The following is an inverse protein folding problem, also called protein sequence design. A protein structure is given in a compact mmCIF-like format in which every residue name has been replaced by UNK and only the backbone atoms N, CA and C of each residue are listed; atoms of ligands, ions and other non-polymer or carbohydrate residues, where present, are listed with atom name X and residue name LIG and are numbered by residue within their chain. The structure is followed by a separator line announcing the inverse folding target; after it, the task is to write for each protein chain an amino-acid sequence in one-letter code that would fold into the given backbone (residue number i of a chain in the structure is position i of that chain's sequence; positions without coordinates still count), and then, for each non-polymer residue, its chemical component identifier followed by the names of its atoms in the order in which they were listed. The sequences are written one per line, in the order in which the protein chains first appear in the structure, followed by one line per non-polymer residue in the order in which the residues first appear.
data_IF_358143009802
#
_entry.id   IF_358143009802
#
_cell.length_a   1.000
_cell.length_b   1.000
_cell.length_c   1.000
_cell.angle_alpha   90.00
_cell.angle_beta   90.00
_cell.angle_gamma   90.00
#
_symmetry.space_group_name_H-M   'P 1'
#
loop_
_entity.id
_entity.type
_entity.pdbx_description
1 polymer ?
#
# COMPACT_ATOMS: atom_id res chain seq x y z
N UNK A 1 -6.84 -0.11 -24.40
CA UNK A 1 -6.40 -0.54 -23.12
C UNK A 1 -6.14 0.79 -22.24
N UNK A 2 -7.11 1.22 -21.22
CA UNK A 2 -7.07 2.08 -21.06
C UNK A 2 -5.69 2.87 -20.15
N UNK A 3 -5.28 3.90 -20.30
CA UNK A 3 -3.81 4.17 -19.69
C UNK A 3 -4.14 4.77 -18.57
N UNK A 4 -5.35 4.94 -17.68
CA UNK A 4 -5.75 5.86 -17.15
C UNK A 4 -7.07 5.17 -16.27
N UNK A 5 -6.71 4.97 -15.29
CA UNK A 5 -8.16 4.70 -14.14
C UNK A 5 -8.66 5.29 -13.40
N UNK A 6 -10.24 5.72 -13.25
CA UNK A 6 -10.49 6.63 -12.40
C UNK A 6 -11.64 5.86 -11.44
N UNK A 7 -11.68 6.28 -10.09
CA UNK A 7 -12.13 4.93 -9.61
C UNK A 7 -13.44 6.02 -8.29
N UNK A 8 -14.28 6.13 -8.05
CA UNK A 8 -15.14 6.39 -7.45
C UNK A 8 -14.97 5.78 -5.81
N UNK A 9 -14.53 6.44 -4.50
CA UNK A 9 -14.32 6.40 -3.36
C UNK A 9 -15.22 6.70 -2.36
N UNK A 10 -15.53 5.86 -1.12
CA UNK A 10 -16.46 6.16 0.05
C UNK A 10 -15.50 5.27 1.19
N UNK A 11 -14.92 6.35 2.27
CA UNK A 11 -14.70 5.75 3.66
C UNK A 11 -15.83 4.20 3.96
N UNK A 12 -15.22 3.23 4.27
CA UNK A 12 -15.62 2.46 4.81
C UNK A 12 -16.37 2.19 6.13
N UNK A 13 -15.64 2.94 6.97
CA UNK A 13 -15.91 2.61 7.94
C UNK A 13 -16.12 3.97 9.10
N UNK A 14 -16.98 3.98 9.82
CA UNK A 14 -17.54 5.56 10.13
C UNK A 14 -17.12 6.78 9.21
N UNK A 15 -17.30 6.84 8.19
CA UNK A 15 -16.57 8.25 7.10
C UNK A 15 -16.17 8.58 7.31
N UNK A 16 -14.67 8.07 7.77
CA UNK A 16 -13.86 8.67 8.29
C UNK A 16 -12.45 8.25 7.36
N UNK A 17 -11.77 9.23 6.61
CA UNK A 17 -10.56 8.60 5.88
C UNK A 17 -9.76 8.74 6.44
N UNK A 18 -9.24 7.44 7.12
CA UNK A 18 -7.99 7.08 7.63
C UNK A 18 -7.34 6.77 7.14
N UNK A 19 -5.79 6.63 7.68
CA UNK A 19 -4.66 6.20 6.39
C UNK A 19 -5.22 4.67 6.00
N UNK A 20 -5.84 4.41 6.65
CA UNK A 20 -5.85 2.63 6.29
C UNK A 20 -7.27 2.45 5.17
N UNK A 21 -8.24 3.66 5.47
CA UNK A 21 -9.41 3.71 4.32
C UNK A 21 -8.55 4.80 2.98
N UNK A 22 -7.86 4.95 3.10
CA UNK A 22 -6.91 5.77 2.10
C UNK A 22 -6.30 4.45 1.13
N UNK A 23 -5.58 3.85 1.89
CA UNK A 23 -4.38 2.53 1.71
C UNK A 23 -5.40 1.71 0.44
N UNK A 24 -6.90 1.56 1.16
CA UNK A 24 -7.94 0.76 0.72
C UNK A 24 -8.44 1.38 -0.76
N UNK A 25 -8.82 2.56 -0.80
CA UNK A 25 -8.97 3.17 -2.20
C UNK A 25 -7.75 3.19 -3.01
N UNK A 26 -7.02 3.27 -2.90
CA UNK A 26 -5.73 3.00 -3.72
C UNK A 26 -5.43 1.44 -3.87
N UNK A 27 -5.86 0.12 -2.94
CA UNK A 27 -5.57 -0.99 -3.27
C UNK A 27 -7.04 -1.32 -4.69
N UNK A 28 -8.50 -0.93 -4.49
CA UNK A 28 -8.92 -0.62 -5.37
C UNK A 28 -9.26 -0.24 -6.38
N UNK A 29 -8.67 0.36 -6.60
CA UNK A 29 -8.15 0.95 -7.92
C UNK A 29 -6.93 0.47 -8.36
N UNK A 30 -6.10 -0.12 -7.94
CA UNK A 30 -5.12 -1.04 -8.26
C UNK A 30 -5.51 -2.29 -9.18
N UNK A 31 -6.19 -3.04 -8.47
CA UNK A 31 -7.31 -3.82 -8.48
C UNK A 31 -8.07 -4.01 -9.85
N UNK A 32 -8.88 -2.52 -9.68
CA UNK A 32 -9.30 -3.01 -11.45
C UNK A 32 -8.83 -2.33 -12.31
N UNK A 33 -7.70 -1.58 -12.39
CA UNK A 33 -7.00 -0.97 -13.17
C UNK A 33 -6.17 -2.59 -13.98
N UNK A 34 -5.75 -3.24 -12.86
CA UNK A 34 -5.11 -4.26 -13.20
C UNK A 34 -6.02 -5.30 -13.95
N UNK A 35 -6.75 -5.92 -13.47
CA UNK A 35 -7.95 -6.59 -14.32
C UNK A 35 -8.33 -5.92 -15.67
N UNK A 36 -8.79 -4.58 -15.72
CA UNK A 36 -8.81 -3.97 -17.00
C UNK A 36 -7.57 -4.01 -18.02
N UNK A 37 -6.70 -4.03 -17.29
CA UNK A 37 -5.44 -4.23 -18.52
C UNK A 37 -4.89 -6.05 -18.45
N UNK A 38 -5.94 -6.63 -17.91
CA UNK A 38 -5.48 -8.31 -18.22
C UNK A 38 -4.18 -8.63 -17.63
N UNK A 39 -3.90 -8.00 -16.27
CA UNK A 39 -2.80 -8.64 -15.25
C UNK A 39 -3.02 -8.77 -13.78
N UNK A 40 -4.14 -8.51 -13.52
CA UNK A 40 -4.84 -8.64 -12.56
C UNK A 40 -4.44 -10.00 -11.65
N UNK A 41 -4.81 -10.73 -10.36
CA UNK A 41 -4.42 -11.66 -9.82
C UNK A 41 -4.70 -12.83 -10.34
N UNK A 42 -5.78 -13.51 -10.89
CA UNK A 42 -6.45 -14.78 -11.20
C UNK A 42 -5.75 -14.88 -12.66
N UNK A 43 -5.38 -13.98 -14.09
CA UNK A 43 -4.66 -13.58 -14.40
C UNK A 43 -3.17 -13.78 -14.60
N UNK A 44 -2.69 -13.55 -13.68
CA UNK A 44 -1.21 -13.52 -13.57
C UNK A 44 -0.45 -14.87 -12.74
N UNK A 45 -1.32 -15.29 -12.02
CA UNK A 45 -1.75 -16.98 -11.39
C UNK A 45 -1.59 -17.88 -12.52
N UNK A 46 -2.88 -17.81 -13.56
CA UNK A 46 -3.18 -18.79 -14.46
C UNK A 46 -2.20 -19.03 -15.73
N UNK A 47 -2.04 -17.31 -15.88
CA UNK A 47 -0.78 -17.61 -17.42
C UNK A 47 0.65 -17.73 -17.25
N UNK A 48 1.16 -17.20 -15.45
CA UNK A 48 2.26 -17.12 -15.39
C UNK A 48 3.12 -18.03 -14.21
N UNK A 49 1.87 -18.32 -13.11
CA UNK A 49 2.44 -18.78 -12.12
C UNK A 49 2.55 -17.74 -11.25
N UNK A 50 2.50 -16.31 -11.29
CA UNK A 50 2.43 -15.35 -10.56
C UNK A 50 2.03 -14.61 -9.58
N UNK A 51 2.49 -13.46 -8.74
CA UNK A 51 1.60 -12.73 -8.17
C UNK A 51 2.00 -11.54 -7.68
N UNK A 52 1.96 -10.28 -7.73
CA UNK A 52 2.04 -9.04 -7.37
C UNK A 52 2.18 -8.79 -5.95
N UNK A 53 3.50 -8.54 -5.72
CA UNK A 53 3.42 -8.62 -4.04
C UNK A 53 3.69 -6.39 -4.53
N UNK A 54 3.06 -6.21 -3.36
CA UNK A 54 3.31 -5.10 -2.75
C UNK A 54 4.54 -4.48 -1.70
N UNK A 55 5.29 -4.13 -2.17
CA UNK A 55 6.51 -4.05 -1.21
C UNK A 55 6.98 -2.95 -0.40
N UNK A 56 6.40 -1.31 -1.32
CA UNK A 56 6.64 -0.19 -0.87
C UNK A 56 4.98 0.84 -1.54
N UNK A 57 4.67 1.40 -0.74
CA UNK A 57 3.75 2.68 -0.44
C UNK A 57 4.02 3.74 -0.22
N UNK A 58 4.03 4.85 -0.95
CA UNK A 58 3.65 6.19 0.02
C UNK A 58 2.38 7.03 -0.16
N UNK A 59 1.88 7.46 0.53
CA UNK A 59 0.85 8.63 0.12
C UNK A 59 0.94 9.83 0.91
N UNK A 60 0.35 10.95 0.67
CA UNK A 60 0.54 12.11 0.75
C UNK A 60 -0.43 13.47 0.06
N UNK A 61 -1.25 13.47 1.21
CA UNK A 61 -2.62 14.68 0.94
C UNK A 61 -2.09 15.71 1.56
N UNK A 62 -2.28 17.09 0.90
CA UNK A 62 -2.54 18.26 0.71
C UNK A 62 -3.45 19.06 2.39
N UNK A 63 -4.60 18.34 2.37
CA UNK A 63 -5.44 18.29 3.17
C UNK A 63 -5.93 17.10 3.55
N UNK A 64 -6.56 16.60 4.51
CA UNK A 64 -7.80 15.67 4.73
C UNK A 64 -9.24 15.44 3.74
N UNK A 65 -9.57 14.52 3.56
CA UNK A 65 -10.59 15.23 3.33
C UNK A 65 -11.80 15.07 4.37
N UNK A 66 -12.48 15.35 4.01
CA UNK A 66 -14.03 15.42 5.11
C UNK A 66 -14.59 13.74 5.43
N UNK A 67 -15.36 14.31 6.37
CA UNK A 67 -16.28 13.22 6.69
C UNK A 67 -17.37 12.34 5.56
N UNK A 68 -17.45 11.58 5.28
CA UNK A 68 -17.79 10.88 4.04
C UNK A 68 -17.86 11.89 3.11
N UNK A 69 -16.86 12.76 2.77
CA UNK A 69 -16.60 13.45 1.33
C UNK A 69 -15.91 12.00 -0.09
N UNK A 70 -16.87 12.31 -0.93
CA UNK A 70 -16.48 10.97 -1.84
C UNK A 70 -14.99 11.64 -2.57
N UNK A 71 -13.92 10.43 -2.74
CA UNK A 71 -12.69 10.64 -3.30
C UNK A 71 -12.94 10.20 -4.65
N UNK A 72 -12.12 10.63 -6.00
CA UNK A 72 -11.80 9.89 -7.06
C UNK A 72 -10.36 9.78 -6.71
N UNK A 73 -10.33 8.46 -7.03
CA UNK A 73 -8.88 7.54 -7.18
C UNK A 73 -8.64 7.51 -8.86
N UNK A 74 -7.52 8.51 -9.38
CA UNK A 74 -6.74 8.21 -10.93
C UNK A 74 -5.73 7.48 -10.14
N UNK A 75 -5.36 6.33 -11.48
CA UNK A 75 -4.55 5.35 -11.70
C UNK A 75 -4.11 5.45 -12.91
N UNK A 76 -2.29 5.11 -12.86
CA UNK A 76 -1.80 4.63 -13.96
C UNK A 76 -0.49 3.98 -13.56
N UNK A 77 0.19 3.45 -14.72
CA UNK A 77 1.54 2.60 -14.52
C UNK A 77 2.52 3.41 -14.99
N UNK A 78 3.59 3.91 -14.30
CA UNK A 78 5.26 3.91 -14.78
C UNK A 78 5.73 3.05 -16.18
N UNK A 79 6.67 3.18 -16.93
CA UNK A 79 7.45 2.28 -17.69
C UNK A 79 8.22 0.77 -16.43
N UNK A 80 8.26 -0.06 -16.37
CA UNK A 80 8.79 -1.09 -16.14
C UNK A 80 9.80 -1.09 -15.48
N UNK A 81 10.65 -1.58 -14.96
CA UNK A 81 12.10 -2.38 -14.25
C UNK A 81 11.96 -3.94 -14.62
N UNK A 82 13.22 -4.07 -15.08
CA UNK A 82 13.51 -5.62 -14.84
C UNK A 82 12.94 -6.23 -13.61
N UNK A 83 12.97 -5.40 -12.39
CA UNK A 83 12.40 -6.30 -11.11
C UNK A 83 11.42 -5.45 -10.44
N UNK A 84 10.73 -4.13 -11.33
CA UNK A 84 9.75 -3.37 -9.94
C UNK A 84 8.58 -2.75 -11.25
N UNK A 85 7.23 -2.74 -10.70
CA UNK A 85 6.61 -2.11 -11.40
C UNK A 85 6.11 -1.32 -10.59
N UNK A 86 5.68 0.64 -11.02
CA UNK A 86 5.28 1.35 -10.20
C UNK A 86 4.18 1.81 -10.95
N UNK A 87 3.16 1.99 -9.89
CA UNK A 87 2.10 2.63 -10.33
C UNK A 87 2.18 3.78 -9.08
N UNK A 88 1.43 4.93 -9.86
CA UNK A 88 1.13 6.20 -9.03
C UNK A 88 -0.70 6.63 -9.20
N UNK A 89 -0.76 6.92 -8.39
CA UNK A 89 -2.22 8.19 -7.98
C UNK A 89 -2.29 9.54 -7.90
N UNK A 90 -3.42 9.70 -7.52
CA UNK A 90 -3.83 11.45 -7.82
C UNK A 90 -5.41 10.79 -6.83
N UNK A 91 -5.19 11.83 -5.31
CA UNK A 91 -6.45 11.59 -4.90
C UNK A 91 -7.44 13.01 -5.41
N UNK A 92 -8.14 12.34 -5.73
CA UNK A 92 -9.16 13.96 -6.47
C UNK A 92 -10.47 14.29 -5.42
N UNK A 93 -10.81 15.47 -4.77
CA UNK A 93 -11.93 16.00 -4.39
C UNK A 93 -12.83 16.96 -4.93
N UNK A 94 -14.07 16.89 -5.52
CA UNK A 94 -14.67 18.06 -6.26
C UNK A 94 -13.99 18.03 -7.60
N UNK A 95 -13.02 17.49 -8.19
CA UNK A 95 -12.12 18.07 -9.42
C UNK A 95 -11.40 18.59 -8.89
N UNK A 96 -10.40 18.20 -7.87
CA UNK A 96 -9.02 19.05 -7.55
C UNK A 96 -8.32 18.11 -7.17
N UNK A 97 -7.04 17.84 -7.21
CA UNK A 97 -6.04 16.96 -6.52
C UNK A 97 -5.73 17.42 -5.40
N UNK A 98 -5.93 16.64 -4.57
CA UNK A 98 -5.91 16.86 -3.13
C UNK A 98 -4.86 15.97 -2.92
N UNK A 99 -4.29 14.61 -3.21
CA UNK A 99 -2.81 14.47 -2.84
C UNK A 99 -2.43 13.29 -4.07
N UNK A 100 -1.52 12.97 -3.48
CA UNK A 100 -0.86 11.55 -4.68
C UNK A 100 -0.35 10.49 -3.76
N UNK A 101 -0.14 9.35 -4.40
CA UNK A 101 0.27 7.99 -3.88
C UNK A 101 1.08 7.54 -5.21
N UNK A 102 2.13 6.48 -4.40
CA UNK A 102 2.94 5.59 -5.39
C UNK A 102 3.27 4.13 -4.83
N UNK A 103 2.72 3.22 -5.26
CA UNK A 103 3.06 1.78 -4.91
C UNK A 103 4.30 1.16 -6.19
N UNK A 104 4.97 0.52 -5.54
CA UNK A 104 5.78 0.02 -5.71
C UNK A 104 5.70 -1.74 -5.85
N UNK A 105 5.69 -2.36 -6.85
CA UNK A 105 5.01 -3.66 -6.88
C UNK A 105 6.68 -4.96 -7.46
N UNK A 106 6.44 -5.86 -6.97
CA UNK A 106 7.37 -7.07 -7.29
C UNK A 106 6.58 -7.91 -7.82
N UNK A 107 7.11 -8.90 -9.08
CA UNK A 107 6.31 -10.22 -9.28
C UNK A 107 7.10 -11.15 -8.59
N UNK A 108 6.09 -12.01 -8.19
CA UNK A 108 7.15 -13.30 -7.41
C UNK A 108 6.50 -14.45 -7.91
N UNK A 109 6.89 -15.89 -8.15
CA UNK A 109 6.49 -17.35 -8.34
C UNK A 109 5.34 -17.45 -7.05
N UNK A 110 4.25 -17.85 -7.29
CA UNK A 110 3.44 -17.73 -6.74
C UNK A 110 3.79 -19.59 -5.63
N UNK A 111 4.18 -20.31 -6.00
CA UNK A 111 5.01 -21.52 -5.44
C UNK A 111 6.15 -21.61 -4.51
N UNK A 112 7.15 -20.99 -5.74
CA UNK A 112 9.01 -20.92 -4.98
C UNK A 112 8.92 -19.80 -4.36
N UNK A 113 7.98 -18.92 -4.15
CA UNK A 113 7.88 -17.59 -3.33
C UNK A 113 9.06 -16.36 -4.36
N UNK A 114 10.14 -16.76 -4.88
CA UNK A 114 11.69 -16.13 -5.14
C UNK A 114 10.44 -14.88 -6.27
N UNK A 115 11.63 -13.88 -6.25
CA UNK A 115 11.20 -12.37 -7.14
C UNK A 115 11.30 -12.95 -8.99
N UNK A 116 10.71 -12.92 -9.79
CA UNK A 116 10.31 -12.68 -10.86
C UNK A 116 11.18 -11.75 -12.08
N UNK A 117 12.32 -12.10 -13.07
CA UNK A 117 11.93 -10.64 -14.13
C UNK A 117 11.21 -10.26 -14.74
N UNK A 118 10.82 -9.15 -14.28
CA UNK A 118 9.95 -8.95 -15.66
C UNK A 118 9.86 -8.65 -16.92
N UNK A 119 11.51 -9.23 -17.15
CA UNK A 119 11.68 -9.31 -18.99
C UNK A 119 10.92 -10.55 -19.25
N UNK A 120 11.03 -12.03 -18.10
CA UNK A 120 10.25 -12.67 -18.88
C UNK A 120 9.06 -12.73 -19.09
N UNK A 121 8.14 -11.97 -18.88
CA UNK A 121 7.14 -11.65 -19.17
C UNK A 121 6.75 -10.09 -20.20
N UNK A 122 7.00 -10.43 -21.51
CA UNK A 122 6.68 -9.42 -22.50
C UNK A 122 5.57 -8.76 -22.38
N UNK A 123 4.36 -9.04 -22.47
CA UNK A 123 3.33 -8.60 -22.08
C UNK A 123 3.15 -7.04 -21.24
N UNK A 124 3.89 -7.33 -19.89
CA UNK A 124 4.27 -6.21 -18.83
C UNK A 124 4.69 -5.34 -19.62
N UNK A 125 5.54 -5.59 -20.65
CA UNK A 125 6.29 -4.14 -21.07
C UNK A 125 5.58 -3.24 -22.11
N UNK A 126 4.65 -4.07 -23.06
CA UNK A 126 3.75 -3.41 -23.63
C UNK A 126 2.40 -2.96 -23.34
N UNK A 127 2.15 -2.08 -21.93
CA UNK A 127 1.51 -2.05 -21.22
C UNK A 127 1.36 -0.45 -21.64
N UNK A 128 0.30 0.49 -21.59
CA UNK A 128 0.05 1.71 -21.85
C UNK A 128 1.08 2.24 -20.29
N UNK A 129 1.38 3.66 -20.25
CA UNK A 129 2.39 3.90 -19.16
C UNK A 129 1.60 5.62 -19.64
N UNK A 130 1.92 6.12 -18.64
CA UNK A 130 1.00 7.32 -18.35
C UNK A 130 2.47 8.49 -18.34
N UNK A 131 2.43 9.44 -19.40
CA UNK A 131 4.00 10.45 -19.35
C UNK A 131 3.10 11.99 -19.61
N UNK A 132 3.72 12.88 -19.03
CA UNK A 132 5.05 12.65 -17.82
C UNK A 132 4.77 11.47 -16.93
N UNK A 133 5.79 10.36 -16.66
CA UNK A 133 6.39 9.73 -15.33
C UNK A 133 6.46 11.12 -14.22
N UNK A 134 5.98 10.30 -12.82
CA UNK A 134 6.92 11.20 -11.93
C UNK A 134 8.29 10.82 -11.52
N UNK A 135 8.54 11.88 -11.06
CA UNK A 135 10.12 11.45 -10.34
C UNK A 135 9.97 10.91 -8.95
N UNK A 136 9.00 11.03 -8.53
CA UNK A 136 8.55 10.64 -7.05
C UNK A 136 9.78 9.38 -6.97
N UNK A 137 10.83 9.47 -6.16
CA UNK A 137 11.56 8.12 -5.52
C UNK A 137 10.83 8.02 -4.25
N UNK A 138 10.88 6.53 -3.96
CA UNK A 138 10.72 5.93 -2.81
C UNK A 138 12.28 5.77 -1.98
N UNK A 139 12.21 6.65 -0.92
CA UNK A 139 13.64 6.50 -0.19
C UNK A 139 13.73 5.44 0.36
N UNK A 140 14.33 5.07 1.23
CA UNK A 140 14.95 4.08 2.68
C UNK A 140 13.95 4.86 3.52
N UNK A 141 12.94 4.04 4.09
CA UNK A 141 12.09 3.98 5.08
C UNK A 141 12.68 3.82 6.74
N UNK A 142 13.82 4.94 7.25
CA UNK A 142 14.84 4.76 8.32
C UNK A 142 13.99 5.01 9.76
N UNK A 143 14.20 3.89 10.44
CA UNK A 143 13.16 4.13 12.04
C UNK A 143 14.31 4.69 12.63
N UNK A 144 14.04 5.28 14.23
CA UNK A 144 14.21 5.74 15.01
C UNK A 144 14.81 4.51 16.01
N UNK A 145 16.38 4.66 16.46
CA UNK A 145 17.14 3.16 17.01
C UNK A 145 16.38 3.06 18.03
N UNK A 146 15.57 4.45 18.93
CA UNK A 146 14.94 4.20 20.11
C UNK A 146 13.40 3.12 20.03
N UNK A 147 12.63 2.26 19.95
CA UNK A 147 11.03 2.07 20.15
C UNK A 147 10.67 1.22 21.53
N UNK A 148 9.59 1.67 21.63
CA UNK A 148 9.06 0.97 23.10
C UNK A 148 7.95 -0.17 22.24
N UNK A 149 7.75 -0.81 22.94
CA UNK A 149 6.81 -2.11 22.92
C UNK A 149 5.10 -1.42 23.00
N UNK A 150 4.81 -1.69 21.78
CA UNK A 150 3.01 -0.82 21.82
C UNK A 150 2.30 -2.21 21.72
N UNK A 151 2.42 -3.69 21.84
CA UNK A 151 1.66 -4.78 21.76
C UNK A 151 2.08 -5.61 21.05
N UNK A 152 0.99 -6.74 21.40
CA UNK A 152 1.18 -7.73 20.18
C UNK A 152 -0.36 -8.18 19.63
N UNK A 153 -0.10 -8.37 18.86
CA UNK A 153 -1.63 -8.75 17.84
C UNK A 153 -1.90 -10.04 16.71
N UNK A 154 -2.69 -10.94 16.99
CA UNK A 154 -2.30 -12.25 16.24
C UNK A 154 -3.44 -12.03 15.11
N UNK A 155 -2.72 -12.48 14.10
CA UNK A 155 -3.84 -12.18 12.60
C UNK A 155 -4.67 -12.92 12.21
N UNK A 156 -5.86 -12.44 12.08
CA UNK A 156 -6.69 -13.38 11.79
C UNK A 156 -7.75 -13.53 10.60
N UNK A 157 -8.62 -14.05 10.31
CA UNK A 157 -8.65 -14.96 9.02
C UNK A 157 -9.48 -13.59 8.26
N UNK A 158 -10.01 -12.80 8.91
CA UNK A 158 -10.47 -11.32 8.86
C UNK A 158 -9.53 -10.56 7.53
N UNK A 159 -8.11 -10.76 8.19
CA UNK A 159 -6.93 -9.81 7.85
C UNK A 159 -6.46 -10.80 6.26
N UNK A 160 -6.51 -11.66 6.15
CA UNK A 160 -6.23 -12.74 5.63
C UNK A 160 -6.92 -12.43 3.76
N UNK A 161 -6.03 -12.23 2.71
CA UNK A 161 -6.25 -12.08 1.62
C UNK A 161 -6.92 -13.38 0.75
N UNK A 162 -6.91 -12.99 -0.69
CA UNK A 162 -6.83 -14.31 -1.58
C UNK A 162 -5.70 -15.13 -1.82
N UNK A 163 -4.64 -14.29 -1.49
CA UNK A 163 -2.98 -14.87 -1.63
C UNK A 163 -2.70 -15.64 -0.52
N UNK A 164 -3.75 -15.52 0.93
CA UNK A 164 -3.20 -16.35 1.95
C UNK A 164 -2.44 -15.58 2.72
N UNK A 165 -2.34 -14.38 2.56
CA UNK A 165 -1.57 -13.41 3.69
C UNK A 165 -2.24 -12.66 4.04
N UNK A 166 -1.80 -11.39 5.04
CA UNK A 166 -2.21 -10.90 5.75
C UNK A 166 -1.84 -9.27 4.64
N UNK A 167 -3.59 -9.03 4.41
CA UNK A 167 -4.18 -7.89 3.20
C UNK A 167 -3.12 -6.39 3.68
N UNK A 168 -2.85 -5.95 2.75
CA UNK A 168 -1.52 -4.74 2.79
C UNK A 168 -2.90 -3.74 3.40
N UNK A 169 -4.16 -3.66 3.16
CA UNK A 169 -4.41 -2.54 4.28
C UNK A 169 -4.53 -2.69 5.67
N UNK A 170 -4.51 -4.41 6.07
CA UNK A 170 -4.93 -4.63 7.51
C UNK A 170 -3.53 -4.28 8.28
N UNK A 171 -2.40 -4.92 8.21
CA UNK A 171 -0.99 -4.00 8.26
C UNK A 171 -1.11 -2.63 8.56
N UNK A 172 -1.51 -1.16 7.61
CA UNK A 172 -1.71 -0.24 8.16
C UNK A 172 -3.07 0.13 9.03
N UNK A 173 -4.10 -0.86 9.16
CA UNK A 173 -4.93 -0.75 10.46
C UNK A 173 -4.49 -1.06 11.69
N UNK A 174 -3.37 -2.21 11.62
CA UNK A 174 -2.94 -2.73 12.83
C UNK A 174 -2.18 -1.34 13.47
N UNK A 175 -1.18 -1.10 12.07
CA UNK A 175 -0.05 0.01 12.70
C UNK A 175 -0.81 1.54 13.13
N UNK A 176 -1.98 1.29 13.14
CA UNK A 176 -2.42 2.93 13.28
C UNK A 176 -3.43 2.85 14.52
N UNK A 177 -3.28 1.63 15.17
CA UNK A 177 -3.56 1.15 16.43
C UNK A 177 -2.39 1.46 17.77
N UNK A 178 -1.18 1.10 17.09
CA UNK A 178 -0.17 1.88 18.03
C UNK A 178 0.03 2.99 17.53
N UNK A 179 -0.53 3.65 16.80
CA UNK A 179 -0.16 5.13 16.59
C UNK A 179 -1.06 5.98 16.09
N UNK A 180 -2.11 6.44 17.29
CA UNK A 180 -3.33 6.97 16.75
C UNK A 180 -3.28 8.17 16.43
N UNK A 181 -4.49 8.93 15.46
CA UNK A 181 -4.25 10.04 15.01
C UNK A 181 -4.54 10.29 13.54
N UNK A 182 -4.80 11.15 13.12
CA UNK A 182 -5.60 11.80 11.70
C UNK A 182 -3.80 12.21 11.11
N UNK A 183 -3.33 11.73 10.07
CA UNK A 183 -2.71 11.72 9.40
C UNK A 183 -2.45 12.18 7.56
N UNK A 184 -2.11 13.11 7.34
CA UNK A 184 -2.05 13.68 6.02
C UNK A 184 -0.90 12.46 4.73
N UNK A 185 -0.09 11.72 5.63
CA UNK A 185 0.73 11.03 4.79
C UNK A 185 1.17 9.89 5.50
N UNK A 186 1.65 8.81 4.61
CA UNK A 186 2.13 7.86 5.11
C UNK A 186 3.29 6.45 4.14
N UNK A 187 4.01 6.25 4.64
CA UNK A 187 4.81 5.65 4.21
C UNK A 187 4.61 4.29 4.81
N UNK A 188 4.96 2.75 3.70
CA UNK A 188 5.43 1.54 4.57
C UNK A 188 6.44 0.74 3.33
N UNK A 189 6.88 -0.03 4.24
CA UNK A 189 8.04 -1.30 3.36
C UNK A 189 7.29 -2.68 4.21
N UNK A 190 6.80 -3.17 3.13
CA UNK A 190 6.90 -4.48 3.49
C UNK A 190 7.76 -5.69 3.08
N UNK A 191 8.36 -6.10 4.36
CA UNK A 191 9.35 -7.08 4.41
C UNK A 191 9.25 -8.53 4.51
N UNK A 192 8.14 -8.81 5.11
CA UNK A 192 8.09 -10.34 5.43
C UNK A 192 6.44 -10.53 5.76
N UNK A 193 6.01 -11.86 4.46
CA UNK A 193 4.56 -11.99 4.74
C UNK A 193 3.98 -12.31 5.97
N UNK A 194 2.77 -12.09 6.37
CA UNK A 194 2.58 -12.69 7.61
C UNK A 194 0.96 -13.38 7.28
N UNK A 195 1.04 -14.67 7.72
CA UNK A 195 0.06 -15.43 7.69
C UNK A 195 -1.21 -15.97 8.98
N UNK A 196 -2.07 -16.55 8.32
CA UNK A 196 -3.40 -16.60 9.76
C UNK A 196 -2.44 -17.22 10.62
N UNK A 197 -2.83 -16.31 11.93
CA UNK A 197 -2.12 -16.83 13.39
C UNK A 197 -1.20 -16.46 13.73
N UNK A 198 -0.09 -15.61 12.93
CA UNK A 198 0.78 -15.28 13.06
C UNK A 198 0.56 -14.39 14.12
N UNK A 199 1.36 -14.28 15.35
CA UNK A 199 1.84 -13.14 16.33
C UNK A 199 2.91 -12.16 15.97
N UNK A 200 2.28 -10.65 15.69
CA UNK A 200 3.20 -9.48 15.86
C UNK A 200 3.27 -8.47 17.11
N UNK A 201 4.40 -8.63 16.93
CA UNK A 201 4.87 -7.43 18.19
C UNK A 201 4.89 -6.01 17.55
N UNK A 202 4.37 -5.25 18.22
CA UNK A 202 4.13 -4.14 17.56
C UNK A 202 4.89 -2.76 18.15
N UNK A 203 5.90 -2.23 17.94
CA UNK A 203 6.87 -1.23 18.39
C UNK A 203 6.44 0.13 17.65
N UNK A 204 6.62 1.20 18.54
CA UNK A 204 6.22 2.35 18.06
C UNK A 204 7.64 3.77 18.58
N UNK A 205 7.48 4.39 18.18
CA UNK A 205 8.37 5.97 18.33
C UNK A 205 7.87 7.03 17.72
N UNK A 206 7.72 7.96 18.32
CA UNK A 206 7.40 9.01 17.66
C UNK A 206 8.59 10.64 17.81
N UNK A 207 8.75 11.01 16.74
CA UNK A 207 9.32 12.10 16.93
C UNK A 207 8.78 13.65 16.55
N UNK A 208 8.86 14.88 16.26
CA UNK A 208 8.44 15.97 16.22
C UNK A 208 7.26 16.03 14.90
N UNK A 209 7.87 15.54 14.02
CA UNK A 209 6.80 15.59 12.73
C UNK A 209 6.27 14.12 12.18
N UNK A 210 6.59 13.04 13.15
CA UNK A 210 5.79 11.76 12.54
C UNK A 210 5.97 11.22 13.58
N UNK A 211 5.31 10.15 13.65
CA UNK A 211 4.61 8.36 14.58
C UNK A 211 5.51 7.49 13.61
N UNK A 212 6.08 6.18 13.85
CA UNK A 212 6.57 5.40 13.35
C UNK A 212 5.91 4.25 14.05
N UNK A 213 6.22 2.74 13.52
CA UNK A 213 5.51 1.58 13.81
C UNK A 213 6.37 0.32 13.12
N UNK A 214 6.54 -0.55 13.73
CA UNK A 214 7.21 -1.79 13.01
C UNK A 214 6.19 -3.18 13.88
N UNK A 215 6.10 -3.95 12.94
CA UNK A 215 5.84 -5.31 12.93
C UNK A 215 7.42 -6.15 13.01
N UNK A 216 6.99 -7.26 14.40
CA UNK A 216 8.26 -7.94 14.41
C UNK A 216 7.46 -9.10 14.93
N UNK A 217 7.82 -10.03 13.81
CA UNK A 217 7.18 -11.74 13.89
C UNK A 217 7.83 -12.45 15.37
N UNK A 218 7.64 -13.49 15.66
CA UNK A 218 7.86 -14.39 16.56
C UNK A 218 8.82 -14.98 16.30
N UNK A 219 9.81 -14.76 14.86
CA UNK A 219 11.19 -14.95 14.43
C UNK A 219 12.28 -14.39 14.86
N UNK A 220 11.72 -13.15 15.25
CA UNK A 220 12.44 -11.63 15.13
C UNK A 220 13.07 -11.26 13.89
N UNK A 221 12.19 -11.64 12.78
CA UNK A 221 12.58 -10.69 11.84
C UNK A 221 10.86 -9.53 11.52
N UNK A 222 11.83 -8.57 11.11
CA UNK A 222 10.53 -7.38 10.68
C UNK A 222 9.97 -8.17 9.63
N UNK A 223 8.79 -7.35 9.81
CA UNK A 223 7.38 -8.26 8.97
C UNK A 223 6.82 -7.03 7.87
N UNK A 224 7.66 -5.43 9.17
CA UNK A 224 6.97 -4.64 8.14
C UNK A 224 6.98 -2.98 9.41
N UNK A 225 7.81 -1.73 8.46
CA UNK A 225 7.84 -0.78 8.74
C UNK A 225 6.90 0.21 7.85
N UNK A 226 6.30 0.88 9.33
CA UNK A 226 5.58 2.41 8.64
C UNK A 226 5.98 4.01 9.46
N UNK A 227 5.87 4.61 8.71
CA UNK A 227 5.63 6.06 9.22
C UNK A 227 4.44 7.09 8.57
N UNK A 228 3.70 7.46 9.81
CA UNK A 228 2.49 8.25 9.52
C UNK A 228 3.10 9.50 9.90
N UNK A 229 2.78 10.90 8.81
CA UNK A 229 3.21 12.20 9.45
C UNK A 229 2.16 12.89 8.66
N UNK A 230 2.55 14.36 8.99
CA UNK A 230 1.51 15.40 8.74
C UNK A 230 0.22 15.04 9.94
N UNK A 231 0.32 15.32 10.81
CA UNK A 231 -0.73 15.17 12.43
C UNK A 231 -1.58 16.39 12.05
N UNK A 232 -3.02 15.97 11.97
CA UNK A 232 -3.69 17.07 12.25
C UNK A 232 -4.28 17.00 13.68
N UNK A 233 -4.67 18.13 14.07
CA UNK A 233 -5.48 18.22 15.49
C UNK A 233 -6.61 17.65 15.18
N UNK A 234 -6.95 16.67 16.05
CA UNK A 234 -8.52 16.38 16.20
C UNK A 234 -9.17 17.55 16.43
N UNK A 235 -10.01 17.77 15.63
CA UNK A 235 -10.96 18.82 15.78
C UNK A 235 -12.50 18.37 16.38
#
# INVERSE_FOLDING_TARGET
MQEILEVSCRPVHDGIWTPAELMGALERAATDHADALNIGHDRMVADFGSLWMLVRSRLELTRLPAADETLTVRTWLRSPTPVMSVRDYDFCADGEVIGSAVHCWVLVNAEARHMIDLRQIPALWELPVHAPERKTRLRRLTLPETMTAAGAVRVTDAEIDDNGHMNNVAYVRRAQEAAPGLFRGLEVVYDRECFRGALLTLEHAADADAQYVRGVLESGEESFRMRFFGAEAAQ
#
